data_IF_824096973893
#
_entry.id   IF_824096973893
#
_cell.length_a   1.000
_cell.length_b   1.000
_cell.length_c   1.000
_cell.angle_alpha   90.00
_cell.angle_beta   90.00
_cell.angle_gamma   90.00
#
_symmetry.space_group_name_H-M   'P 1'
#
loop_
_entity.id
_entity.type
_entity.pdbx_description
1 polymer ?
#
# COMPACT_ATOMS: atom_id res chain seq x y z
N UNK A 1 -3.89 -10.95 2.22
CA UNK A 1 -4.24 -10.82 1.15
C UNK A 1 -5.92 -10.40 2.10
N UNK A 2 -6.60 -9.49 1.34
CA UNK A 2 -7.75 -8.48 2.27
C UNK A 2 -8.88 -8.76 0.87
N UNK A 3 -10.37 -9.76 1.26
CA UNK A 3 -10.74 -9.47 0.17
C UNK A 3 -12.53 -8.98 0.70
N UNK A 4 -12.84 -7.80 -0.29
CA UNK A 4 -14.20 -7.35 0.51
C UNK A 4 -14.59 -6.80 1.34
N UNK A 5 -13.35 -6.69 2.48
CA UNK A 5 -13.76 -6.46 3.78
C UNK A 5 -14.53 -7.97 4.61
N UNK A 6 -14.54 -8.66 3.91
CA UNK A 6 -15.25 -10.30 4.57
C UNK A 6 -14.14 -11.54 5.05
N UNK A 7 -13.18 -11.79 4.38
CA UNK A 7 -12.22 -12.28 4.28
C UNK A 7 -11.09 -12.33 4.09
N UNK A 8 -9.93 -12.31 4.98
CA UNK A 8 -8.61 -12.56 4.80
C UNK A 8 -7.36 -14.08 4.71
N UNK A 9 -6.33 -13.55 4.06
CA UNK A 9 -5.28 -14.56 4.04
C UNK A 9 -4.03 -14.02 4.51
N UNK A 10 -3.84 -14.98 5.49
CA UNK A 10 -2.37 -14.61 5.91
C UNK A 10 -1.69 -15.64 6.35
N UNK A 11 -0.43 -15.87 6.35
CA UNK A 11 0.52 -16.77 6.34
C UNK A 11 1.82 -16.06 5.64
N UNK A 12 3.01 -17.32 5.43
CA UNK A 12 4.09 -17.24 4.84
C UNK A 12 4.49 -17.16 3.25
N UNK A 13 3.28 -17.51 2.83
CA UNK A 13 3.52 -17.77 1.29
C UNK A 13 3.18 -16.48 0.61
N UNK A 14 4.55 -16.05 0.09
CA UNK A 14 4.36 -15.19 -1.11
C UNK A 14 3.78 -15.53 -2.41
N UNK A 15 3.13 -14.34 -3.01
CA UNK A 15 2.63 -14.23 -4.70
C UNK A 15 4.10 -15.23 -5.34
N UNK A 16 4.45 -16.34 -5.56
CA UNK A 16 5.27 -16.95 -6.50
C UNK A 16 4.80 -18.49 -6.43
N UNK A 17 5.35 -18.87 -7.10
CA UNK A 17 5.48 -20.62 -7.52
C UNK A 17 6.55 -21.07 -6.79
N UNK A 18 7.73 -20.89 -5.83
CA UNK A 18 8.06 -21.25 -4.86
C UNK A 18 7.34 -21.51 -4.03
N UNK A 19 6.86 -20.49 -2.99
CA UNK A 19 5.49 -20.59 -2.22
C UNK A 19 4.33 -21.22 -2.59
N UNK A 20 3.68 -21.21 -3.67
CA UNK A 20 2.36 -21.87 -4.33
C UNK A 20 2.22 -23.10 -4.99
N UNK A 21 3.38 -23.80 -5.54
CA UNK A 21 2.78 -25.24 -6.10
C UNK A 21 3.23 -26.19 -4.67
N UNK A 22 3.30 -26.01 -3.58
CA UNK A 22 3.31 -26.99 -3.01
C UNK A 22 4.87 -28.07 -2.63
N UNK A 23 5.62 -27.73 -3.92
CA UNK A 23 6.79 -29.20 -4.20
C UNK A 23 8.04 -28.62 -4.11
N UNK A 24 7.77 -27.08 -3.39
CA UNK A 24 9.21 -26.64 -3.39
C UNK A 24 9.22 -25.91 -1.78
N UNK A 25 8.58 -24.60 -1.41
CA UNK A 25 9.06 -24.36 -0.07
C UNK A 25 7.61 -25.08 0.98
N UNK A 26 7.98 -25.53 2.00
CA UNK A 26 6.89 -25.62 3.13
C UNK A 26 6.51 -24.33 3.72
N UNK A 27 5.03 -23.97 3.60
CA UNK A 27 4.10 -22.67 4.00
C UNK A 27 3.37 -23.34 4.91
N UNK A 28 2.95 -22.24 5.65
CA UNK A 28 1.47 -22.06 6.24
C UNK A 28 0.97 -20.80 6.04
N UNK A 29 -0.08 -20.94 5.91
CA UNK A 29 -1.63 -20.19 5.67
C UNK A 29 -2.60 -20.43 6.47
N UNK A 30 -3.34 -19.51 7.07
CA UNK A 30 -4.61 -19.27 7.70
C UNK A 30 -5.78 -18.30 6.53
N UNK A 31 -6.95 -19.14 6.34
CA UNK A 31 -7.90 -18.24 5.90
C UNK A 31 -8.71 -17.82 7.32
N UNK A 32 -9.16 -16.63 6.99
CA UNK A 32 -10.09 -15.72 8.48
C UNK A 32 -11.27 -15.19 7.28
N UNK A 33 -12.38 -15.69 7.96
CA UNK A 33 -13.67 -15.52 7.40
C UNK A 33 -14.54 -14.79 8.47
N UNK A 34 -14.85 -13.82 8.28
CA UNK A 34 -15.49 -12.89 9.31
C UNK A 34 -16.88 -13.41 9.42
N UNK A 35 -17.43 -14.09 10.74
CA UNK A 35 -18.78 -13.97 11.01
C UNK A 35 -19.65 -13.25 11.59
N UNK A 36 -19.01 -11.62 11.98
CA UNK A 36 -19.58 -10.89 12.58
C UNK A 36 -19.95 -9.28 11.55
N UNK A 37 -20.48 -9.24 10.95
CA UNK A 37 -20.95 -8.83 10.19
C UNK A 37 -21.43 -7.01 10.47
N UNK A 38 -20.99 -6.22 9.88
CA UNK A 38 -21.27 -4.35 9.86
C UNK A 38 -21.92 -3.91 8.42
N UNK A 39 -22.31 -2.51 8.67
CA UNK A 39 -22.83 -2.32 7.55
C UNK A 39 -21.32 -1.36 7.03
N UNK A 40 -21.34 -1.48 5.54
CA UNK A 40 -20.53 -1.02 4.82
C UNK A 40 -20.33 0.06 4.21
N UNK A 41 -19.94 0.72 2.76
CA UNK A 41 -20.17 1.25 1.97
C UNK A 41 -19.27 0.76 0.69
N UNK A 42 -19.54 0.29 -0.19
CA UNK A 42 -18.58 0.14 -1.88
C UNK A 42 -19.10 1.22 -2.65
N UNK A 43 -18.30 2.00 -3.28
CA UNK A 43 -18.52 3.32 -3.81
C UNK A 43 -20.06 3.38 -4.22
N UNK A 44 -19.91 3.99 -2.52
CA UNK A 44 -21.29 4.72 -2.35
C UNK A 44 -22.57 3.76 -2.35
N UNK A 45 -22.53 3.00 -2.68
CA UNK A 45 -23.34 1.58 -2.38
C UNK A 45 -23.41 0.92 -1.09
N UNK A 46 -24.78 0.30 -0.31
CA UNK A 46 -24.60 -0.07 1.19
C UNK A 46 -24.15 -1.56 0.71
N UNK A 47 -23.15 -2.09 1.57
CA UNK A 47 -22.91 -3.56 1.50
C UNK A 47 -22.86 -4.19 2.78
N UNK A 48 -22.46 -5.61 3.32
CA UNK A 48 -22.43 -6.20 4.12
C UNK A 48 -20.44 -6.32 4.72
N UNK A 49 -20.14 -6.13 5.44
CA UNK A 49 -18.68 -6.25 5.57
C UNK A 49 -18.18 -7.05 6.78
N UNK A 50 -17.50 -7.45 7.01
CA UNK A 50 -16.59 -7.88 7.98
C UNK A 50 -16.14 -7.01 9.11
N UNK A 51 -16.29 -7.44 10.17
CA UNK A 51 -15.96 -6.26 11.26
C UNK A 51 -14.37 -6.41 11.33
N UNK A 52 -14.14 -7.50 11.47
CA UNK A 52 -12.46 -7.95 11.44
C UNK A 52 -11.53 -7.63 10.17
N UNK A 53 -11.63 -7.30 9.41
CA UNK A 53 -11.64 -7.35 7.75
C UNK A 53 -11.20 -6.16 7.44
N UNK A 54 -12.87 -5.58 7.90
CA UNK A 54 -12.88 -4.44 7.47
C UNK A 54 -11.97 -3.06 8.62
N UNK A 55 -11.93 -3.67 9.81
CA UNK A 55 -11.07 -2.64 10.87
C UNK A 55 -9.65 -2.67 10.20
N UNK A 56 -9.73 -3.87 10.05
CA UNK A 56 -7.80 -4.33 9.98
C UNK A 56 -6.92 -3.71 8.60
N UNK A 57 -7.87 -3.67 7.36
CA UNK A 57 -7.72 -2.60 6.21
C UNK A 57 -7.86 -1.33 6.50
N UNK A 58 -9.21 -0.81 7.36
CA UNK A 58 -8.93 0.64 8.23
C UNK A 58 -7.73 0.87 8.40
N UNK A 59 -7.25 0.20 9.22
CA UNK A 59 -6.10 0.16 10.00
C UNK A 59 -4.58 0.16 9.38
N UNK A 60 -4.62 -0.81 8.16
CA UNK A 60 -3.85 -0.14 7.37
C UNK A 60 -3.52 0.67 6.38
N UNK A 61 -4.45 1.25 6.02
CA UNK A 61 -4.76 2.09 5.22
C UNK A 61 -4.07 3.60 6.00
N UNK A 62 -5.00 3.78 7.18
CA UNK A 62 -4.23 4.68 8.31
C UNK A 62 -2.80 4.71 8.26
N UNK A 63 -1.84 3.74 8.63
CA UNK A 63 -0.47 3.64 8.16
C UNK A 63 0.09 4.38 7.04
N UNK A 64 -0.79 3.71 6.52
CA UNK A 64 0.38 3.69 4.42
C UNK A 64 0.21 5.05 4.20
N UNK A 65 -1.10 5.55 4.74
CA UNK A 65 -1.06 6.97 3.97
C UNK A 65 -0.75 7.92 5.30
N UNK A 66 -0.64 7.75 6.80
CA UNK A 66 -0.17 8.54 7.76
C UNK A 66 -1.31 9.11 8.56
N UNK A 67 -2.56 8.64 8.58
CA UNK A 67 -3.48 9.43 9.05
C UNK A 67 -3.53 8.86 10.15
N UNK A 68 -2.49 8.87 11.23
CA UNK A 68 -2.49 8.13 12.51
C UNK A 68 -3.01 8.88 13.97
N UNK A 69 -3.07 10.31 13.36
CA UNK A 69 -2.84 11.19 14.72
C UNK A 69 -3.77 12.36 14.10
N UNK A 70 -4.06 12.89 12.81
CA UNK A 70 -4.94 14.34 12.40
C UNK A 70 -5.01 13.34 10.74
N UNK A 71 -6.89 13.78 10.35
CA UNK A 71 -6.68 13.44 9.40
C UNK A 71 -7.12 14.88 8.64
N UNK A 72 -6.15 15.61 8.31
CA UNK A 72 -5.98 17.06 7.92
C UNK A 72 -6.87 17.19 6.57
N UNK A 73 -6.91 15.83 5.90
CA UNK A 73 -7.25 15.97 4.70
C UNK A 73 -8.63 15.41 4.89
N UNK A 74 -9.04 15.18 5.73
CA UNK A 74 -10.47 14.62 6.17
C UNK A 74 -11.08 13.59 4.72
N UNK A 75 -10.31 12.53 4.90
CA UNK A 75 -10.45 11.19 4.19
C UNK A 75 -11.30 10.40 4.71
N UNK A 76 -11.94 10.11 3.92
CA UNK A 76 -13.12 8.68 4.18
C UNK A 76 -12.24 7.50 4.11
N UNK A 77 -11.66 6.58 5.01
CA UNK A 77 -11.01 5.34 4.59
C UNK A 77 -12.73 3.90 4.89
N UNK A 78 -14.12 5.00 4.75
CA UNK A 78 -15.00 3.56 4.69
C UNK A 78 -15.27 3.25 4.10
N UNK A 79 -15.19 3.92 2.99
CA UNK A 79 -15.35 3.44 1.25
C UNK A 79 -14.20 3.26 0.61
N UNK A 80 -13.37 1.83 0.78
CA UNK A 80 -12.03 1.56 0.03
C UNK A 80 -11.93 1.77 -1.67
N UNK A 81 -13.09 1.58 -2.27
CA UNK A 81 -13.15 1.56 -3.59
C UNK A 81 -13.93 2.86 -4.28
N UNK A 82 -14.06 3.83 -3.48
CA UNK A 82 -15.01 5.37 -4.34
C UNK A 82 -13.79 5.49 -5.62
N UNK A 83 -13.49 6.74 -5.75
CA UNK A 83 -12.71 7.30 -6.83
C UNK A 83 -11.91 8.22 -6.05
N UNK A 84 -12.74 8.60 -5.25
CA UNK A 84 -12.23 9.98 -4.05
C UNK A 84 -11.46 9.08 -3.44
N UNK A 85 -10.96 7.98 -2.53
CA UNK A 85 -10.57 7.24 -2.18
C UNK A 85 -9.50 7.21 -3.06
N UNK A 86 -9.25 6.25 -4.18
CA UNK A 86 -8.78 5.84 -5.25
C UNK A 86 -7.88 6.94 -5.60
N UNK A 87 -8.46 8.09 -5.88
CA UNK A 87 -7.58 9.36 -6.73
C UNK A 87 -6.38 9.69 -5.50
N UNK A 88 -6.84 9.41 -4.21
CA UNK A 88 -6.15 10.56 -3.29
C UNK A 88 -5.39 9.51 -2.69
N UNK A 89 -4.99 8.04 -3.05
CA UNK A 89 -4.27 6.65 -2.42
C UNK A 89 -3.23 7.13 -3.84
N UNK A 90 -3.36 7.31 -5.13
CA UNK A 90 -2.47 7.55 -6.21
C UNK A 90 -1.72 8.66 -5.90
N UNK A 91 -2.13 9.60 -5.71
CA UNK A 91 -1.73 11.03 -5.42
C UNK A 91 -0.56 11.04 -4.40
N UNK A 92 -1.20 10.69 -3.28
CA UNK A 92 -0.04 10.47 -2.70
C UNK A 92 1.45 9.67 -2.77
N UNK A 93 0.88 8.44 -3.30
CA UNK A 93 1.78 7.64 -3.62
C UNK A 93 2.85 8.01 -4.93
N UNK A 94 2.22 8.77 -5.96
CA UNK A 94 2.96 9.64 -6.86
C UNK A 94 3.78 10.87 -6.17
N UNK A 95 3.05 11.47 -5.33
CA UNK A 95 3.71 12.94 -4.35
C UNK A 95 4.83 12.22 -3.56
N UNK A 96 5.19 11.23 -2.76
CA UNK A 96 5.97 10.63 -1.93
C UNK A 96 7.14 10.02 -3.27
N UNK A 97 6.83 9.25 -4.28
CA UNK A 97 7.79 8.45 -5.13
C UNK A 97 8.65 9.97 -5.85
N UNK A 98 8.01 11.08 -6.28
CA UNK A 98 9.08 12.10 -6.60
C UNK A 98 9.84 12.68 -5.76
N UNK A 99 9.47 13.01 -4.13
CA UNK A 99 10.03 13.41 -3.00
C UNK A 99 11.45 12.68 -3.16
N UNK A 100 10.64 10.98 -3.00
CA UNK A 100 12.09 10.61 -2.78
C UNK A 100 13.40 10.61 -3.70
N UNK A 101 12.70 10.32 -4.99
CA UNK A 101 13.61 10.37 -6.08
C UNK A 101 14.27 12.09 -6.24
N UNK A 102 13.42 12.71 -5.90
CA UNK A 102 14.33 14.67 -5.90
C UNK A 102 15.51 14.51 -4.40
N UNK A 103 14.86 13.90 -3.22
CA UNK A 103 15.85 14.38 -2.28
C UNK A 103 16.84 13.50 -2.14
N UNK A 104 16.75 12.12 -2.50
CA UNK A 104 17.87 11.09 -2.37
C UNK A 104 18.02 10.18 -3.47
N UNK A 105 17.60 10.64 -4.86
CA UNK A 105 17.64 9.79 -6.13
C UNK A 105 18.06 7.95 -5.84
N UNK A 106 16.85 7.93 -4.82
CA UNK A 106 16.38 6.33 -4.94
C UNK A 106 16.03 5.13 -5.82
N UNK A 107 16.95 4.22 -6.06
CA UNK A 107 16.52 3.05 -6.53
C UNK A 107 15.34 1.95 -5.78
N UNK A 108 14.52 1.25 -6.67
CA UNK A 108 14.35 1.31 -7.97
C UNK A 108 13.91 3.09 -8.56
N UNK A 109 13.60 3.31 -9.99
CA UNK A 109 12.93 4.49 -10.46
C UNK A 109 12.98 4.01 -11.81
N UNK A 110 11.75 5.12 -12.36
CA UNK A 110 11.67 5.02 -13.53
C UNK A 110 12.25 5.64 -14.76
N UNK A 111 13.20 6.73 -14.38
CA UNK A 111 14.49 7.43 -14.75
C UNK A 111 15.62 6.36 -15.29
N UNK A 112 15.93 5.54 -14.58
CA UNK A 112 16.68 4.32 -14.51
C UNK A 112 15.99 2.75 -15.64
N UNK A 113 16.69 2.63 -16.85
CA UNK A 113 16.33 1.90 -17.27
C UNK A 113 16.96 1.02 -17.68
N UNK A 114 18.12 0.72 -17.78
CA UNK A 114 19.20 0.33 -18.08
C UNK A 114 20.29 -0.14 -16.84
N UNK A 115 20.70 -1.07 -17.17
CA UNK A 115 21.40 -0.75 -15.63
C UNK A 115 23.16 0.03 -15.85
N UNK A 116 23.61 0.24 -16.73
CA UNK A 116 24.81 1.00 -17.49
C UNK A 116 23.90 2.60 -17.00
N UNK A 117 22.43 3.16 -16.66
CA UNK A 117 22.85 4.50 -16.25
C UNK A 117 22.34 4.08 -14.53
N UNK A 118 22.88 3.21 -13.87
CA UNK A 118 22.70 3.08 -12.45
C UNK A 118 23.70 3.56 -12.02
N UNK A 119 25.10 4.11 -12.33
CA UNK A 119 25.85 4.53 -11.55
C UNK A 119 26.09 5.68 -12.39
N UNK A 120 25.82 6.99 -12.94
CA UNK A 120 25.14 7.83 -13.37
C UNK A 120 24.02 8.59 -12.42
N UNK A 121 23.35 7.95 -12.47
CA UNK A 121 22.23 8.28 -11.51
C UNK A 121 22.51 8.07 -10.19
N UNK A 122 22.93 7.06 -9.55
CA UNK A 122 23.12 7.52 -8.39
C UNK A 122 24.65 8.27 -7.71
N UNK A 123 25.10 8.53 -8.71
CA UNK A 123 26.37 9.25 -8.31
C UNK A 123 26.42 11.06 -8.95
N UNK A 124 25.18 10.98 -9.34
CA UNK A 124 24.59 12.96 -9.51
C UNK A 124 24.26 13.34 -8.09
N UNK A 125 24.70 14.56 -8.25
CA UNK A 125 25.19 15.30 -6.82
C UNK A 125 23.44 14.67 -6.30
N UNK A 126 23.13 14.98 -4.94
CA UNK A 126 21.75 14.65 -4.20
C UNK A 126 21.54 15.58 -3.63
N UNK A 127 20.24 16.53 -3.45
CA UNK A 127 19.47 17.58 -2.68
C UNK A 127 19.78 17.37 -1.30
N UNK A 128 19.17 15.86 -0.54
CA UNK A 128 19.84 15.90 0.53
C UNK A 128 21.31 15.95 0.97
N UNK A 129 22.37 16.15 -0.22
CA UNK A 129 23.71 16.33 0.15
C UNK A 129 24.21 17.49 -0.22
N UNK A 130 23.81 18.21 -1.12
CA UNK A 130 23.79 20.08 -1.48
C UNK A 130 22.87 21.13 -0.80
N UNK A 131 21.61 20.15 0.04
CA UNK A 131 21.25 21.54 0.71
C UNK A 131 20.19 20.86 1.48
N UNK A 132 20.85 20.31 2.94
CA UNK A 132 20.51 19.43 4.42
C UNK A 132 19.53 20.44 4.96
N UNK A 133 18.82 21.49 4.62
CA UNK A 133 18.43 22.67 5.71
C UNK A 133 16.67 22.99 5.13
N UNK A 134 16.85 22.02 4.15
CA UNK A 134 14.76 22.47 3.77
C UNK A 134 14.18 20.97 4.02
#
# INVERSE_FOLDING_TARGET
MIIDDRMAICGSANINDRSLRGHRDSEVGMIINDRDEEDGVFNGQRVRVGKFCASWRKRLFSMLLGIQFENPQNIDLSDPVSDEFYNYFRDLAKKNTLIYEEIFATLPSDRVRKFDQVGQYTEAPKLKDTDPIH
#
